data_IF_851472392204
#
_entry.id   IF_851472392204
#
_cell.length_a   1.000
_cell.length_b   1.000
_cell.length_c   1.000
_cell.angle_alpha   90.00
_cell.angle_beta   90.00
_cell.angle_gamma   90.00
#
_symmetry.space_group_name_H-M   'P 1'
#
loop_
_entity.id
_entity.type
_entity.pdbx_description
1 polymer ?
#
# COMPACT_ATOMS: atom_id res chain seq x y z
N UNK A 1 -1.19 -13.32 -20.64
CA UNK A 1 -0.45 -13.73 -20.21
C UNK A 1 -1.55 -15.56 -19.30
N UNK A 2 -0.99 -16.51 -18.73
CA UNK A 2 -1.20 -17.63 -18.51
C UNK A 2 -1.82 -17.29 -16.90
N UNK A 3 -3.07 -18.33 -16.90
CA UNK A 3 -3.31 -17.90 -15.07
C UNK A 3 -1.99 -18.56 -13.82
N UNK A 4 -0.97 -19.18 -14.42
CA UNK A 4 0.16 -19.66 -13.92
C UNK A 4 0.88 -18.75 -13.92
N UNK A 5 1.55 -17.73 -15.08
CA UNK A 5 2.76 -16.82 -14.52
C UNK A 5 2.06 -15.69 -14.14
N UNK A 6 0.51 -15.13 -14.21
CA UNK A 6 0.35 -14.47 -13.15
C UNK A 6 0.80 -14.86 -11.41
N UNK A 7 -0.01 -15.94 -11.43
CA UNK A 7 0.69 -16.40 -10.00
C UNK A 7 2.04 -16.45 -9.39
N UNK A 8 2.73 -17.10 -10.22
CA UNK A 8 3.94 -16.75 -10.17
C UNK A 8 4.92 -15.59 -10.06
N UNK A 9 4.06 -14.71 -11.07
CA UNK A 9 4.51 -13.16 -10.62
C UNK A 9 4.25 -11.89 -9.49
N UNK A 10 2.87 -13.10 -9.41
CA UNK A 10 2.43 -12.09 -8.01
C UNK A 10 3.12 -12.93 -6.69
N UNK A 11 3.90 -14.36 -6.59
CA UNK A 11 4.47 -14.63 -5.59
C UNK A 11 5.90 -13.76 -5.72
N UNK A 12 6.42 -13.91 -6.28
CA UNK A 12 7.74 -13.28 -6.84
C UNK A 12 7.15 -11.29 -6.48
N UNK A 13 6.38 -10.72 -6.69
CA UNK A 13 6.01 -9.30 -5.58
C UNK A 13 6.21 -9.78 -4.52
N UNK A 14 5.36 -10.42 -4.24
CA UNK A 14 5.26 -10.96 -2.28
C UNK A 14 6.50 -10.72 -1.78
N UNK A 15 6.91 -11.97 -2.09
CA UNK A 15 8.47 -11.85 -2.16
C UNK A 15 9.26 -11.32 -1.77
N UNK A 16 9.60 -10.19 -3.06
CA UNK A 16 10.10 -8.60 -3.38
C UNK A 16 9.76 -7.28 -2.17
N UNK A 17 8.50 -7.68 -1.87
CA UNK A 17 7.83 -6.61 -1.04
C UNK A 17 8.39 -7.32 0.51
N UNK A 18 7.99 -8.61 0.63
CA UNK A 18 8.48 -8.86 2.04
C UNK A 18 9.75 -8.18 2.64
N UNK A 19 10.75 -8.71 1.49
CA UNK A 19 12.44 -8.31 1.48
C UNK A 19 12.32 -6.76 1.80
N UNK A 20 11.71 -6.07 1.48
CA UNK A 20 11.86 -4.93 1.32
C UNK A 20 11.69 -4.25 2.68
N UNK A 21 10.62 -4.35 3.16
CA UNK A 21 10.19 -4.19 4.95
C UNK A 21 11.36 -4.42 5.76
N UNK A 22 12.61 -5.66 5.43
CA UNK A 22 13.75 -6.25 6.19
C UNK A 22 14.51 -5.04 5.91
N UNK A 23 14.99 -4.29 4.74
CA UNK A 23 15.93 -3.89 4.18
C UNK A 23 15.14 -1.87 4.67
N UNK A 24 14.55 -1.81 4.40
CA UNK A 24 14.13 -0.69 5.01
C UNK A 24 14.34 -0.42 6.41
N UNK A 25 13.95 -1.41 7.39
CA UNK A 25 14.60 -1.37 8.55
C UNK A 25 15.53 -0.77 8.66
N UNK A 26 16.69 -1.72 8.09
CA UNK A 26 18.28 -1.90 8.46
C UNK A 26 18.35 0.07 7.98
N UNK A 27 18.30 0.32 6.98
CA UNK A 27 18.36 1.86 6.00
C UNK A 27 17.69 2.92 6.93
N UNK A 28 17.00 2.76 7.70
CA UNK A 28 16.26 3.80 8.30
C UNK A 28 17.10 4.03 9.80
N UNK A 29 18.11 2.86 10.45
CA UNK A 29 18.85 3.44 10.77
C UNK A 29 20.53 4.09 10.98
N UNK A 30 20.49 4.24 9.32
CA UNK A 30 21.35 5.36 8.74
C UNK A 30 21.02 6.59 7.96
N UNK A 31 19.74 6.54 7.34
CA UNK A 31 18.97 7.34 6.59
C UNK A 31 17.71 8.21 7.11
N UNK A 32 17.72 9.12 7.25
CA UNK A 32 16.11 9.69 7.35
C UNK A 32 15.38 9.35 6.34
N UNK A 33 13.93 8.93 7.01
CA UNK A 33 12.91 8.79 6.41
C UNK A 33 12.67 9.58 4.74
N UNK A 34 12.98 10.44 4.94
CA UNK A 34 12.68 11.59 3.49
C UNK A 34 13.79 11.29 2.23
N UNK A 35 14.66 10.76 2.80
CA UNK A 35 16.26 10.05 2.24
C UNK A 35 15.64 9.70 1.26
N UNK A 36 15.17 8.16 1.88
CA UNK A 36 14.68 6.61 1.44
C UNK A 36 13.77 6.47 1.06
N UNK A 37 12.69 7.45 1.09
CA UNK A 37 11.67 7.75 0.30
C UNK A 37 11.56 8.27 -0.72
N UNK A 38 12.66 9.12 -0.59
CA UNK A 38 13.23 10.47 -1.87
C UNK A 38 13.96 9.61 -3.12
N UNK A 39 14.52 8.46 -2.55
CA UNK A 39 15.60 8.16 -3.56
C UNK A 39 14.80 6.77 -4.17
N UNK A 40 13.97 5.97 -3.56
CA UNK A 40 13.17 5.04 -4.01
C UNK A 40 12.48 5.33 -5.23
N UNK A 41 11.29 6.39 -5.09
CA UNK A 41 10.49 7.58 -5.76
C UNK A 41 11.46 7.76 -6.62
N UNK A 42 12.11 8.47 -6.86
CA UNK A 42 13.32 9.33 -7.71
C UNK A 42 13.84 8.13 -9.11
N UNK A 43 14.41 6.75 -8.11
CA UNK A 43 14.83 5.75 -8.88
C UNK A 43 13.23 4.70 -10.01
N UNK A 44 12.53 4.77 -9.09
CA UNK A 44 11.02 3.97 -9.76
C UNK A 44 11.09 5.45 -11.11
N UNK A 45 10.66 6.60 -10.74
CA UNK A 45 10.36 6.93 -11.64
C UNK A 45 11.40 7.17 -12.78
N UNK A 46 12.83 7.37 -12.73
CA UNK A 46 13.53 7.46 -13.82
C UNK A 46 13.44 6.05 -14.22
N UNK A 47 13.70 5.01 -13.83
CA UNK A 47 13.11 3.60 -14.91
C UNK A 47 11.86 3.76 -15.58
N UNK A 48 10.76 3.92 -14.87
CA UNK A 48 9.18 3.84 -15.57
C UNK A 48 9.11 5.02 -16.48
N UNK A 49 10.18 5.97 -16.37
CA UNK A 49 9.93 6.75 -17.41
C UNK A 49 11.01 6.05 -19.26
N UNK A 50 12.21 5.58 -18.55
CA UNK A 50 13.50 5.31 -19.54
C UNK A 50 12.41 4.19 -20.37
N UNK A 51 11.78 3.06 -19.58
CA UNK A 51 11.46 2.09 -20.06
C UNK A 51 9.86 2.27 -21.04
N UNK A 52 9.28 3.50 -20.52
CA UNK A 52 7.74 3.84 -20.94
C UNK A 52 7.76 4.51 -21.42
N UNK A 53 8.86 5.61 -21.81
CA UNK A 53 8.71 6.85 -22.24
C UNK A 53 7.62 7.17 -23.68
N UNK A 54 7.87 6.27 -24.45
CA UNK A 54 7.12 6.37 -25.76
C UNK A 54 5.57 6.18 -25.47
N UNK A 55 5.44 5.39 -24.51
CA UNK A 55 3.70 5.02 -24.26
C UNK A 55 3.22 6.72 -23.43
N UNK A 56 3.84 6.88 -22.34
CA UNK A 56 3.71 8.28 -21.88
C UNK A 56 3.61 9.32 -22.35
N UNK A 57 4.14 9.43 -23.67
CA UNK A 57 4.19 10.84 -24.36
C UNK A 57 3.12 10.63 -25.21
N UNK A 58 2.66 9.29 -25.87
CA UNK A 58 1.49 9.04 -26.41
C UNK A 58 0.07 8.86 -25.78
N UNK A 59 -0.11 9.01 -24.63
CA UNK A 59 -1.40 9.28 -23.46
C UNK A 59 -1.40 9.91 -22.67
N UNK A 60 -0.79 10.71 -22.92
CA UNK A 60 -0.02 12.32 -22.11
C UNK A 60 -1.55 13.15 -21.94
N UNK A 61 -1.99 13.29 -20.91
CA UNK A 61 -3.65 14.06 -20.72
C UNK A 61 -3.55 14.57 -19.08
N UNK A 62 -4.20 15.50 -19.47
CA UNK A 62 -4.18 16.71 -17.90
C UNK A 62 -5.12 15.87 -16.88
N UNK A 63 -6.27 15.01 -17.14
CA UNK A 63 -6.96 14.17 -16.92
C UNK A 63 -5.82 13.01 -15.99
N UNK A 64 -5.12 12.57 -17.14
CA UNK A 64 -4.13 11.26 -16.36
C UNK A 64 -3.29 11.91 -14.96
N UNK A 65 -2.84 12.95 -15.57
CA UNK A 65 -1.89 13.66 -14.45
C UNK A 65 -2.38 13.87 -13.25
N UNK A 66 -3.75 14.41 -13.63
CA UNK A 66 -4.40 14.77 -12.13
C UNK A 66 -4.98 13.66 -11.37
N UNK A 67 -5.36 12.40 -11.79
CA UNK A 67 -5.62 11.00 -11.60
C UNK A 67 -4.30 10.23 -10.26
N UNK A 68 -2.66 10.49 -11.89
CA UNK A 68 -1.95 10.24 -11.40
C UNK A 68 -1.55 10.67 -10.23
N UNK A 69 -1.56 12.45 -9.99
CA UNK A 69 -0.96 12.96 -8.61
C UNK A 69 -1.47 12.45 -7.26
N UNK A 70 -3.17 12.18 -7.65
CA UNK A 70 -4.16 12.07 -6.41
C UNK A 70 -3.56 10.29 -5.76
N UNK A 71 -3.56 9.59 -6.65
CA UNK A 71 -2.75 8.34 -6.48
C UNK A 71 -1.23 8.33 -5.97
N UNK A 72 -0.40 8.97 -6.08
CA UNK A 72 0.61 9.40 -6.19
C UNK A 72 0.72 9.93 -4.72
N UNK A 73 0.06 10.75 -4.09
CA UNK A 73 0.20 11.05 -2.90
C UNK A 73 -0.55 10.26 -2.00
N UNK A 74 -1.60 9.98 -2.37
CA UNK A 74 -2.12 8.50 -1.35
C UNK A 74 -1.05 7.13 -0.66
N UNK A 75 -0.34 6.93 -2.37
CA UNK A 75 0.48 6.11 -2.07
C UNK A 75 1.51 7.01 -1.22
N UNK A 76 2.23 7.81 -1.38
CA UNK A 76 3.23 8.42 -0.53
C UNK A 76 3.23 8.54 0.79
N UNK A 77 1.87 9.13 1.25
CA UNK A 77 1.09 9.00 2.33
C UNK A 77 1.54 7.72 3.18
N UNK A 78 0.91 6.47 2.48
CA UNK A 78 0.83 5.23 3.02
C UNK A 78 2.12 4.90 3.44
N UNK A 79 3.32 5.23 2.44
CA UNK A 79 5.00 4.43 2.33
C UNK A 79 5.26 5.31 3.43
N UNK A 80 4.70 6.50 3.64
CA UNK A 80 5.89 7.81 5.09
C UNK A 80 5.25 7.10 6.05
N UNK A 81 4.06 6.80 6.19
CA UNK A 81 3.18 6.12 7.52
C UNK A 81 4.00 4.95 7.66
N UNK A 82 3.91 4.15 6.89
CA UNK A 82 4.66 2.78 6.97
C UNK A 82 6.21 2.55 7.68
N UNK A 83 6.77 3.58 6.74
CA UNK A 83 8.09 3.79 7.50
C UNK A 83 8.28 4.19 9.09
N UNK A 84 7.34 5.21 9.27
CA UNK A 84 7.59 5.38 10.57
C UNK A 84 7.04 4.45 11.20
N UNK A 85 5.68 3.32 11.11
CA UNK A 85 5.77 2.19 12.07
C UNK A 85 7.34 1.57 12.37
N UNK A 86 7.36 1.40 10.98
CA UNK A 86 8.55 0.58 11.12
C UNK A 86 9.66 0.90 11.95
N UNK A 87 10.06 2.38 12.40
CA UNK A 87 10.64 3.56 12.57
C UNK A 87 10.58 2.81 14.60
N UNK A 88 9.26 3.02 14.83
CA UNK A 88 8.80 2.88 16.21
C UNK A 88 8.18 1.56 16.50
N UNK A 89 8.23 0.39 15.60
CA UNK A 89 7.45 -1.15 15.82
C UNK A 89 8.00 -1.99 15.46
N UNK A 90 8.12 -3.22 15.32
CA UNK A 90 8.81 -4.42 14.89
C UNK A 90 7.81 -4.79 13.12
N UNK A 91 9.01 -5.34 12.92
CA UNK A 91 8.69 -5.32 11.47
C UNK A 91 7.29 -5.93 10.70
N UNK A 92 6.99 -7.39 11.48
CA UNK A 92 6.25 -8.14 11.30
C UNK A 92 4.83 -7.26 11.86
N UNK A 93 4.41 -6.61 12.92
CA UNK A 93 3.39 -6.26 13.44
C UNK A 93 3.04 -4.60 12.22
N UNK A 94 4.52 -4.40 12.10
CA UNK A 94 3.68 -2.78 10.60
C UNK A 94 3.17 -3.73 9.67
N UNK A 95 4.14 -5.02 9.04
CA UNK A 95 3.56 -5.78 7.99
C UNK A 95 2.29 -6.17 7.98
N UNK A 96 1.66 -6.37 9.03
CA UNK A 96 0.11 -7.30 9.66
C UNK A 96 -0.70 -6.26 9.65
N UNK A 97 -0.84 -4.79 10.63
CA UNK A 97 -1.56 -3.48 10.53
C UNK A 97 -1.31 -3.24 9.22
N UNK A 98 -0.58 -3.01 7.96
CA UNK A 98 -0.53 -3.28 6.87
C UNK A 98 -2.01 -3.63 6.03
N UNK A 99 -1.62 -4.56 5.87
CA UNK A 99 -2.36 -6.20 5.54
C UNK A 99 -4.04 -6.12 6.09
N UNK A 100 -4.30 -4.77 6.92
CA UNK A 100 -5.52 -4.42 7.35
C UNK A 100 -6.28 -3.31 6.14
N UNK A 101 -5.35 -2.82 5.01
CA UNK A 101 -6.06 -2.21 4.00
C UNK A 101 -7.05 -2.98 3.07
N UNK A 102 -6.63 -4.71 3.28
CA UNK A 102 -7.02 -5.33 2.42
C UNK A 102 -8.79 -5.75 3.06
N UNK A 103 -8.49 -5.17 4.21
CA UNK A 103 -9.78 -5.47 5.08
C UNK A 103 -11.12 -3.96 4.96
N UNK A 104 -10.50 -3.04 5.03
CA UNK A 104 -10.65 -1.29 4.68
C UNK A 104 -11.09 -1.49 2.84
N UNK A 105 -10.46 -1.69 2.81
CA UNK A 105 -10.61 -1.59 0.92
C UNK A 105 -12.34 -1.46 0.57
N UNK A 106 -12.74 -3.27 0.88
CA UNK A 106 -14.18 -3.56 0.89
C UNK A 106 -15.37 -2.51 1.42
N UNK A 107 -15.10 -2.09 2.51
CA UNK A 107 -15.44 -1.36 3.58
C UNK A 107 -16.22 0.03 2.74
N UNK A 108 -14.59 0.73 1.90
CA UNK A 108 -14.68 2.01 1.52
C UNK A 108 -15.34 1.59 -0.22
N UNK A 109 -15.43 0.33 -0.13
CA UNK A 109 -16.29 0.06 -1.51
C UNK A 109 -17.83 -0.13 -1.53
N UNK A 110 -18.16 -0.55 -0.42
CA UNK A 110 -19.77 -0.47 0.03
C UNK A 110 -20.14 0.86 0.65
N UNK A 111 -19.32 1.57 1.46
CA UNK A 111 -19.86 2.78 1.27
C UNK A 111 -19.88 3.48 0.03
N UNK A 112 -19.18 3.73 -0.68
CA UNK A 112 -18.66 4.16 -1.94
C UNK A 112 -20.22 3.86 -2.80
N UNK A 113 -20.69 2.35 -2.94
CA UNK A 113 -21.82 1.88 -3.44
C UNK A 113 -22.98 1.48 -3.11
N UNK A 114 -23.15 2.29 -1.72
CA UNK A 114 -24.28 2.38 -1.15
C UNK A 114 -24.99 0.66 -0.77
N UNK A 115 -23.87 -0.29 -0.57
CA UNK A 115 -24.51 -1.56 -0.77
C UNK A 115 -23.90 -2.57 0.63
N UNK A 116 -25.11 -3.64 1.15
CA UNK A 116 -24.51 -3.84 2.52
C UNK A 116 -23.30 -5.12 2.13
N UNK A 117 -22.46 -5.03 2.96
CA UNK A 117 -21.33 -5.96 3.24
C UNK A 117 -21.96 -7.78 2.93
N UNK A 118 -21.22 -8.63 2.27
CA UNK A 118 -21.83 -9.80 1.81
C UNK A 118 -20.86 -10.52 3.44
N UNK A 119 -21.89 -11.59 3.91
CA UNK A 119 -21.64 -11.68 4.77
C UNK A 119 -19.61 -12.33 5.53
N UNK A 120 -19.58 -13.00 4.06
CA UNK A 120 -18.22 -13.42 3.99
C UNK A 120 -17.42 -12.58 4.38
N UNK A 121 -17.54 -11.17 3.19
CA UNK A 121 -16.64 -9.67 4.11
C UNK A 121 -16.37 -9.50 5.18
N UNK A 122 -17.94 -9.47 6.43
CA UNK A 122 -17.94 -9.19 7.36
C UNK A 122 -17.24 -10.21 8.29
N UNK A 123 -16.87 -11.25 7.88
CA UNK A 123 -16.13 -12.58 8.97
C UNK A 123 -14.50 -12.44 8.87
N UNK A 124 -13.84 -12.04 7.26
CA UNK A 124 -12.81 -11.57 6.71
C UNK A 124 -12.31 -10.49 7.56
N UNK A 125 -13.15 -9.20 7.92
CA UNK A 125 -12.92 -7.99 8.34
C UNK A 125 -12.74 -8.35 10.07
N UNK A 126 -13.42 -9.07 10.47
CA UNK A 126 -13.14 -9.59 11.80
C UNK A 126 -12.06 -10.62 11.68
N UNK A 127 -11.71 -11.87 11.80
CA UNK A 127 -10.66 -12.59 11.77
C UNK A 127 -9.29 -11.52 11.63
N UNK A 128 -9.76 -10.65 10.37
CA UNK A 128 -8.29 -9.41 10.48
C UNK A 128 -8.11 -8.73 11.71
N UNK A 129 -9.36 -8.14 12.19
CA UNK A 129 -9.02 -7.41 13.14
C UNK A 129 -8.63 -7.92 14.70
N UNK A 130 -9.22 -9.30 14.86
CA UNK A 130 -9.18 -10.31 15.94
C UNK A 130 -7.46 -10.23 15.72
N UNK A 131 -6.81 -10.95 14.18
CA UNK A 131 -5.59 -11.24 14.69
C UNK A 131 -4.60 -9.99 14.84
N UNK A 132 -4.99 -8.45 14.82
CA UNK A 132 -4.31 -7.06 14.57
C UNK A 132 -4.52 -6.90 16.60
N UNK A 133 -5.37 -7.50 16.98
CA UNK A 133 -5.70 -7.16 18.26
C UNK A 133 -4.82 -8.38 19.35
N UNK A 134 -4.34 -9.55 18.51
CA UNK A 134 -3.70 -10.35 19.48
C UNK A 134 -2.33 -10.07 19.31
N UNK A 135 -1.90 -9.84 18.18
CA UNK A 135 -0.39 -9.07 17.34
C UNK A 135 -0.02 -7.90 17.96
N UNK A 136 -1.06 -7.33 19.08
CA UNK A 136 -0.88 -5.29 19.95
C UNK A 136 -1.07 -6.06 21.21
N UNK A 137 -1.38 -7.28 21.50
CA UNK A 137 -0.99 -7.71 23.35
C UNK A 137 0.06 -7.88 23.37
N UNK A 138 0.75 -7.11 24.15
CA UNK A 138 1.94 -7.00 24.91
C UNK A 138 1.53 -8.08 26.44
N UNK A 139 2.33 -8.78 27.09
CA UNK A 139 1.99 -9.34 28.73
C UNK A 139 0.29 -9.05 28.89
N UNK A 140 -0.91 -9.38 27.89
CA UNK A 140 -2.20 -9.49 27.87
C UNK A 140 -2.71 -7.59 28.41
N UNK A 141 -1.93 -6.64 27.86
CA UNK A 141 -2.36 -5.43 27.85
C UNK A 141 -2.13 -5.05 26.36
N UNK A 142 -3.22 -4.37 26.16
CA UNK A 142 -2.97 -3.74 24.52
C UNK A 142 -1.64 -2.49 24.79
N UNK A 143 -0.25 -2.57 23.98
CA UNK A 143 0.72 -1.83 23.61
C UNK A 143 -0.11 -0.77 22.15
N UNK A 144 -0.66 -0.06 22.73
CA UNK A 144 -0.60 1.30 21.64
C UNK A 144 0.17 2.02 21.25
N UNK A 145 1.65 1.99 21.08
CA UNK A 145 2.94 2.31 20.53
C UNK A 145 2.12 3.73 19.22
N UNK A 146 3.03 4.54 19.41
CA UNK A 146 2.94 5.47 18.12
C UNK A 146 3.18 4.63 16.83
N UNK A 147 3.61 3.80 16.73
CA UNK A 147 4.08 2.83 15.61
C UNK A 147 2.91 2.38 15.20
N UNK A 148 2.32 1.54 15.88
CA UNK A 148 0.77 0.95 16.24
C UNK A 148 -0.18 1.71 15.01
N UNK A 149 -0.46 3.41 15.81
CA UNK A 149 -1.22 4.24 14.99
C UNK A 149 -0.61 4.81 13.77
N UNK A 150 0.60 4.68 13.30
CA UNK A 150 1.09 4.97 11.71
C UNK A 150 1.19 3.91 11.25
N UNK A 151 0.81 2.52 11.45
CA UNK A 151 0.41 1.47 10.89
C UNK A 151 -0.96 1.37 10.15
N UNK A 152 -1.54 1.65 11.72
CA UNK A 152 -2.95 1.84 11.10
C UNK A 152 -3.65 3.44 10.05
N UNK A 153 -2.92 4.23 10.14
CA UNK A 153 -2.70 5.29 8.80
C UNK A 153 -2.44 4.75 7.76
N UNK A 154 -1.30 3.80 7.60
CA UNK A 154 -0.67 3.40 6.12
C UNK A 154 -1.80 2.43 6.33
N UNK A 155 -2.51 2.04 6.78
CA UNK A 155 -3.56 0.60 5.93
C UNK A 155 -4.47 1.83 5.29
N UNK A 156 -5.04 2.65 5.82
CA UNK A 156 -5.66 3.41 5.75
C UNK A 156 -5.81 4.12 4.25
N UNK A 157 -4.43 5.04 4.14
CA UNK A 157 -3.69 4.89 3.28
C UNK A 157 -4.05 4.34 1.82
N UNK A 158 -3.29 3.05 1.89
CA UNK A 158 -3.01 2.07 0.89
C UNK A 158 -4.69 1.78 0.85
N UNK A 159 -5.58 1.80 1.55
CA UNK A 159 -7.03 1.04 1.23
C UNK A 159 -7.07 2.13 0.40
N UNK A 160 -7.27 3.61 0.21
CA UNK A 160 -7.85 4.60 -0.46
C UNK A 160 -6.97 4.28 -2.03
N UNK A 161 -5.42 4.34 -1.70
CA UNK A 161 -4.92 3.87 -2.83
C UNK A 161 -5.43 3.04 -3.58
N UNK A 162 -5.47 1.78 -3.43
CA UNK A 162 -6.35 0.49 -3.89
C UNK A 162 -7.82 0.75 -4.36
N UNK A 163 -8.92 1.50 -3.49
CA UNK A 163 -9.74 2.39 -3.73
C UNK A 163 -10.00 2.64 -5.00
N UNK A 164 -9.31 3.98 -5.22
CA UNK A 164 -8.72 4.69 -6.38
C UNK A 164 -8.31 4.41 -7.66
N UNK A 165 -7.31 3.23 -7.23
CA UNK A 165 -6.81 2.72 -8.56
C UNK A 165 -8.03 1.96 -9.48
N UNK A 166 -8.65 1.22 -8.61
CA UNK A 166 -10.11 0.18 -9.17
C UNK A 166 -11.10 1.22 -9.64
N UNK A 167 -10.95 2.26 -9.37
CA UNK A 167 -11.97 3.39 -10.07
C UNK A 167 -11.34 3.87 -10.85
N UNK A 168 -10.10 4.36 -11.05
CA UNK A 168 -9.78 5.36 -12.46
C UNK A 168 -9.28 3.83 -13.28
N UNK A 169 -8.36 2.92 -13.30
CA UNK A 169 -8.12 1.94 -13.73
C UNK A 169 -9.46 1.91 -15.25
N UNK A 170 -10.36 1.57 -14.72
CA UNK A 170 -11.82 1.61 -15.25
C UNK A 170 -11.31 2.67 -16.96
N UNK A 171 -10.99 3.57 -16.70
CA UNK A 171 -11.15 4.97 -17.68
C UNK A 171 -9.44 5.56 -18.00
N UNK A 172 -8.53 4.81 -17.40
CA UNK A 172 -7.41 5.54 -17.93
C UNK A 172 -6.72 3.84 -18.05
N UNK A 173 -5.66 4.15 -18.63
CA UNK A 173 -4.48 2.80 -19.50
C UNK A 173 -3.45 2.77 -18.06
N UNK A 174 -3.38 1.67 -17.16
CA UNK A 174 -3.04 1.27 -16.16
C UNK A 174 -1.58 1.27 -15.90
N UNK A 175 -0.91 1.35 -16.89
CA UNK A 175 0.48 1.53 -17.42
C UNK A 175 1.06 2.71 -16.74
N UNK A 176 0.06 3.46 -18.24
CA UNK A 176 -0.07 5.40 -17.63
C UNK A 176 -0.21 5.82 -16.20
N UNK A 177 -0.73 5.48 -15.42
CA UNK A 177 -1.23 5.95 -14.19
C UNK A 177 -0.29 5.86 -13.10
N UNK A 178 0.51 4.48 -13.47
CA UNK A 178 1.21 3.89 -12.25
C UNK A 178 2.66 4.58 -12.58
N UNK A 179 2.64 5.51 -13.26
CA UNK A 179 4.18 6.16 -13.62
C UNK A 179 4.02 7.99 -13.23
#
# INVERSE_FOLDING_TARGET
MSASAAKWLLASVIVARSSSFLFSKFILVSMNLFELLGLRFLLAFAFFLLVYRKRVMRTFSWDMVRKGAILGITLALGMAAEMLSLKETDVYLTAFLENMALAIVPLLTMAALRKLPSGKIIASVFIISVGAGFLTLKGGRPDITPGVIYGLLAALSYAFFIFLTAKYVKTLDPLSVGI
#
